data_IF_029613833609
#
_entry.id   IF_029613833609
#
_cell.length_a   1.000
_cell.length_b   1.000
_cell.length_c   1.000
_cell.angle_alpha   90.00
_cell.angle_beta   90.00
_cell.angle_gamma   90.00
#
_symmetry.space_group_name_H-M   'P 1'
#
loop_
_entity.id
_entity.type
_entity.pdbx_description
1 polymer ?
#
# COMPACT_ATOMS: atom_id res chain seq x y z
N UNK A 1 -14.98 -6.75 5.80
CA UNK A 1 -13.24 -6.32 5.42
C UNK A 1 -13.62 -6.33 3.69
N UNK A 2 -13.54 -7.65 3.61
CA UNK A 2 -13.34 -7.99 1.67
C UNK A 2 -14.19 -7.11 0.89
N UNK A 3 -15.58 -7.02 1.47
CA UNK A 3 -16.43 -6.11 0.50
C UNK A 3 -15.81 -4.68 0.61
N UNK A 4 -15.32 -4.06 1.47
CA UNK A 4 -15.00 -2.65 1.57
C UNK A 4 -13.11 -2.84 0.85
N UNK A 5 -12.50 -3.70 0.51
CA UNK A 5 -11.37 -3.40 -0.47
C UNK A 5 -11.73 -3.66 -1.51
N UNK A 6 -12.54 -4.67 -1.99
CA UNK A 6 -13.78 -5.06 -3.75
C UNK A 6 -13.91 -3.50 -4.07
N UNK A 7 -14.86 -2.90 -2.91
CA UNK A 7 -15.78 -1.94 -3.52
C UNK A 7 -14.65 -0.54 -3.57
N UNK A 8 -13.96 -0.69 -2.80
CA UNK A 8 -13.07 0.75 -2.85
C UNK A 8 -13.70 1.98 -2.01
N UNK A 9 -12.65 3.26 -2.06
CA UNK A 9 -13.34 4.75 -1.29
C UNK A 9 -14.23 5.74 -2.73
N UNK A 10 -14.54 5.21 -3.01
CA UNK A 10 -15.21 5.56 -4.62
C UNK A 10 -16.20 6.18 -3.94
N UNK A 11 -16.48 7.85 -3.71
CA UNK A 11 -17.55 8.26 -3.44
C UNK A 11 -19.17 8.23 -4.19
N UNK A 12 -19.02 7.77 -5.23
CA UNK A 12 -20.41 6.97 -6.23
C UNK A 12 -20.61 5.50 -5.47
N UNK A 13 -19.59 4.85 -5.36
CA UNK A 13 -20.26 3.60 -4.62
C UNK A 13 -20.37 2.81 -3.31
N UNK A 14 -20.35 4.44 -2.71
CA UNK A 14 -21.11 4.43 -1.11
C UNK A 14 -22.48 5.08 -1.20
N UNK A 15 -23.28 5.35 -2.43
CA UNK A 15 -24.62 5.56 -2.86
C UNK A 15 -25.46 3.99 -3.52
N UNK A 16 -24.17 3.70 -3.86
CA UNK A 16 -25.33 2.34 -5.03
C UNK A 16 -25.35 1.24 -3.90
N UNK A 17 -26.43 0.18 -4.76
CA UNK A 17 -26.45 -1.15 -3.74
C UNK A 17 -25.41 -1.74 -4.15
N UNK A 18 -24.97 -3.11 -2.98
CA UNK A 18 -23.86 -3.82 -3.23
C UNK A 18 -23.28 -4.06 -4.14
N UNK A 19 -23.83 -4.49 -5.34
CA UNK A 19 -23.51 -5.33 -6.45
C UNK A 19 -23.26 -4.27 -7.54
N UNK A 20 -23.95 -3.29 -7.56
CA UNK A 20 -23.27 -2.08 -8.34
C UNK A 20 -22.29 -1.39 -7.51
N UNK A 21 -22.00 -1.35 -6.82
CA UNK A 21 -20.84 -1.01 -5.96
C UNK A 21 -19.56 -1.54 -6.32
N UNK A 22 -19.63 -2.67 -6.62
CA UNK A 22 -18.26 -3.23 -6.85
C UNK A 22 -17.88 -2.97 -8.43
N UNK A 23 -19.25 -2.84 -9.37
CA UNK A 23 -18.74 -2.33 -10.47
C UNK A 23 -18.13 -0.95 -10.94
N UNK A 24 -18.04 -0.49 -9.82
CA UNK A 24 -17.44 0.84 -9.97
C UNK A 24 -15.70 1.10 -10.31
N UNK A 25 -15.12 -0.46 -9.51
CA UNK A 25 -13.45 -0.64 -9.11
C UNK A 25 -13.17 -1.13 -10.90
N UNK A 26 -14.38 -1.77 -11.62
CA UNK A 26 -13.90 -2.58 -12.94
C UNK A 26 -14.24 -1.62 -13.31
N UNK A 27 -15.34 -0.75 -13.75
CA UNK A 27 -15.24 0.73 -14.71
C UNK A 27 -14.11 1.33 -14.83
N UNK A 28 -13.72 1.84 -13.86
CA UNK A 28 -12.72 2.76 -13.28
C UNK A 28 -11.45 2.06 -14.29
N UNK A 29 -11.60 0.83 -13.65
CA UNK A 29 -9.99 -0.07 -14.39
C UNK A 29 -10.18 -0.27 -15.69
N UNK A 30 -11.31 0.06 -16.31
CA UNK A 30 -11.52 -0.17 -17.59
C UNK A 30 -11.26 1.20 -18.39
N UNK A 31 -11.52 2.23 -17.83
CA UNK A 31 -11.34 3.50 -18.45
C UNK A 31 -9.87 4.24 -18.35
N UNK A 32 -8.94 3.39 -16.93
CA UNK A 32 -7.60 3.34 -17.29
C UNK A 32 -7.35 2.89 -18.34
N UNK A 33 -7.05 1.81 -18.45
CA UNK A 33 -6.59 0.82 -19.68
C UNK A 33 -7.06 1.16 -20.78
N UNK A 34 -8.09 1.52 -20.93
CA UNK A 34 -8.57 1.56 -22.17
C UNK A 34 -7.93 3.03 -23.14
N UNK A 35 -8.18 4.18 -22.03
CA UNK A 35 -8.45 5.74 -23.01
C UNK A 35 -7.39 6.44 -21.81
N UNK A 36 -7.49 6.63 -20.61
CA UNK A 36 -6.79 7.52 -19.65
C UNK A 36 -5.51 7.77 -19.29
N UNK A 37 -4.90 6.40 -19.82
CA UNK A 37 -3.50 6.40 -20.11
C UNK A 37 -2.35 7.14 -21.07
N UNK A 38 -3.11 7.44 -22.03
CA UNK A 38 -3.08 7.34 -23.37
C UNK A 38 -3.27 8.74 -23.13
N UNK A 39 -4.17 9.35 -22.43
CA UNK A 39 -4.53 10.74 -22.72
C UNK A 39 -3.68 12.00 -22.38
N UNK A 40 -2.89 11.55 -21.14
CA UNK A 40 -1.84 12.46 -20.50
C UNK A 40 -1.11 12.97 -21.31
N UNK A 41 0.01 12.27 -21.88
CA UNK A 41 1.05 13.12 -22.39
C UNK A 41 1.17 12.95 -24.25
N UNK A 42 0.06 12.33 -24.79
CA UNK A 42 -0.27 11.85 -26.28
C UNK A 42 0.29 10.96 -26.93
N UNK A 43 0.55 10.12 -26.16
CA UNK A 43 1.61 8.68 -26.26
C UNK A 43 0.60 8.11 -26.49
N UNK A 44 0.62 7.06 -27.30
CA UNK A 44 -0.25 6.06 -27.50
C UNK A 44 0.43 4.59 -26.93
N UNK A 45 -0.54 3.88 -25.87
CA UNK A 45 -0.04 3.49 -25.47
C UNK A 45 -0.85 1.81 -25.32
N UNK A 46 -0.06 0.59 -25.34
CA UNK A 46 -1.27 -0.45 -26.14
C UNK A 46 -2.16 -0.82 -24.72
N UNK A 47 -3.33 -1.57 -24.96
CA UNK A 47 -4.05 -2.28 -23.95
C UNK A 47 -3.30 -3.34 -23.52
N UNK A 48 -2.78 -4.37 -24.46
CA UNK A 48 -2.68 -5.50 -23.68
C UNK A 48 -0.73 -5.29 -22.41
N UNK A 49 -0.15 -4.02 -22.79
CA UNK A 49 0.73 -4.02 -22.22
C UNK A 49 0.37 -3.30 -20.93
N UNK A 50 -0.72 -2.49 -21.03
CA UNK A 50 -1.29 -1.55 -19.92
C UNK A 50 -2.03 -2.82 -18.81
N UNK A 51 -2.88 -3.59 -19.39
CA UNK A 51 -3.49 -4.34 -18.47
C UNK A 51 -2.55 -5.49 -17.55
N UNK A 52 -1.17 -5.91 -18.54
CA UNK A 52 -0.31 -6.82 -18.00
C UNK A 52 0.58 -5.98 -16.97
N UNK A 53 0.80 -5.26 -16.90
CA UNK A 53 1.49 -4.47 -15.98
C UNK A 53 0.42 -4.03 -15.01
N UNK A 54 -0.90 -3.77 -15.59
CA UNK A 54 -2.19 -3.43 -13.47
C UNK A 54 -2.06 -4.64 -13.15
N UNK A 55 -2.08 -5.79 -13.85
CA UNK A 55 -2.34 -6.90 -13.46
C UNK A 55 -0.50 -7.49 -12.43
N UNK A 56 0.32 -6.99 -12.89
CA UNK A 56 1.89 -7.36 -12.12
C UNK A 56 2.09 -6.22 -10.66
N UNK A 57 1.71 -5.49 -11.41
CA UNK A 57 1.05 -4.14 -10.48
C UNK A 57 0.58 -4.40 -8.55
N UNK A 58 -0.76 -5.25 -9.36
CA UNK A 58 -1.28 -5.64 -8.33
C UNK A 58 -1.00 -6.90 -7.61
N UNK A 59 -0.22 -7.99 -8.00
CA UNK A 59 0.68 -9.03 -7.42
C UNK A 59 1.93 -8.52 -6.46
N UNK A 60 2.12 -6.99 -6.91
CA UNK A 60 3.15 -6.66 -6.35
C UNK A 60 2.95 -5.28 -5.15
N UNK A 61 1.93 -5.20 -4.70
CA UNK A 61 1.33 -4.32 -3.98
C UNK A 61 2.34 -3.93 -2.55
N UNK A 62 2.93 -3.13 -2.29
CA UNK A 62 3.27 -2.45 -0.40
C UNK A 62 4.99 -3.65 -0.65
N UNK A 63 5.28 -3.59 -2.22
CA UNK A 63 6.78 -4.63 -2.30
C UNK A 63 7.49 -3.67 -2.94
N UNK A 64 9.01 -3.61 -2.91
CA UNK A 64 10.18 -3.59 -3.19
C UNK A 64 10.50 -3.76 -4.45
N UNK A 65 9.57 -4.08 -5.51
CA UNK A 65 9.73 -5.01 -6.76
C UNK A 65 10.43 -4.07 -8.09
N UNK A 66 11.32 -4.31 -8.55
CA UNK A 66 12.14 -3.24 -9.20
C UNK A 66 11.49 -3.66 -11.03
N UNK A 67 11.76 -2.69 -11.33
CA UNK A 67 11.49 -2.10 -12.74
C UNK A 67 11.31 -3.18 -13.87
N UNK A 68 12.62 -4.48 -13.84
CA UNK A 68 13.07 -5.22 -14.22
C UNK A 68 12.45 -6.35 -13.54
N UNK A 69 11.95 -6.93 -12.49
CA UNK A 69 10.77 -7.75 -11.92
C UNK A 69 9.50 -7.61 -12.10
N UNK A 70 8.86 -6.62 -12.77
CA UNK A 70 7.59 -5.61 -13.21
C UNK A 70 7.84 -6.59 -14.36
N UNK A 71 8.35 -6.00 -15.00
CA UNK A 71 9.00 -6.21 -16.69
C UNK A 71 8.94 -7.86 -16.69
N UNK A 72 9.90 -8.81 -16.03
CA UNK A 72 9.89 -10.48 -16.44
C UNK A 72 8.73 -10.78 -16.03
N UNK A 73 7.65 -10.21 -15.12
CA UNK A 73 6.39 -10.71 -14.64
C UNK A 73 5.28 -10.38 -15.54
N UNK A 74 5.30 -9.52 -16.38
CA UNK A 74 4.45 -9.32 -17.69
C UNK A 74 5.05 -10.07 -18.91
N UNK A 75 6.15 -10.48 -19.10
CA UNK A 75 6.65 -11.15 -19.68
C UNK A 75 6.54 -12.64 -19.44
N UNK A 76 6.24 -13.38 -18.68
CA UNK A 76 6.09 -14.60 -18.43
C UNK A 76 5.60 -15.55 -19.39
N UNK A 77 5.00 -14.95 -20.07
CA UNK A 77 4.03 -16.15 -21.25
C UNK A 77 3.55 -15.09 -22.51
N UNK A 78 4.92 -14.17 -22.81
CA UNK A 78 4.81 -13.39 -23.84
C UNK A 78 5.69 -13.68 -25.08
N UNK A 79 5.84 -13.77 -26.24
CA UNK A 79 6.89 -13.78 -27.08
C UNK A 79 7.44 -12.60 -27.81
N UNK A 80 6.76 -11.18 -27.39
CA UNK A 80 6.68 -10.09 -27.49
C UNK A 80 8.14 -9.47 -26.96
N UNK A 81 9.27 -8.56 -27.48
CA UNK A 81 10.35 -7.88 -26.95
C UNK A 81 9.64 -6.25 -26.10
N UNK A 82 10.14 -6.59 -24.83
CA UNK A 82 9.14 -5.51 -23.85
C UNK A 82 10.41 -4.89 -23.44
N UNK A 83 11.51 -3.62 -23.33
CA UNK A 83 12.54 -2.97 -22.67
C UNK A 83 11.96 -2.19 -21.42
N UNK A 84 12.93 -1.98 -20.11
CA UNK A 84 12.67 -1.33 -18.83
C UNK A 84 12.21 -0.40 -19.41
N UNK A 85 12.52 0.68 -19.87
CA UNK A 85 12.22 1.97 -20.19
C UNK A 85 10.90 2.24 -21.09
N UNK A 86 10.16 1.51 -21.64
CA UNK A 86 8.82 1.18 -22.07
C UNK A 86 8.31 0.74 -20.81
N UNK A 87 8.57 0.04 -19.85
CA UNK A 87 7.76 -0.51 -18.52
C UNK A 87 8.03 0.79 -17.36
N UNK A 88 8.81 1.78 -17.29
CA UNK A 88 9.24 2.63 -16.41
C UNK A 88 7.98 3.57 -16.83
N UNK A 89 8.15 4.16 -18.33
CA UNK A 89 7.08 4.99 -19.08
C UNK A 89 5.48 4.86 -18.86
N UNK A 90 5.03 3.92 -18.68
CA UNK A 90 3.92 3.16 -18.40
C UNK A 90 3.46 3.61 -16.85
N UNK A 91 4.46 3.42 -16.13
CA UNK A 91 4.64 3.36 -14.81
C UNK A 91 4.60 4.98 -14.38
N UNK A 92 5.31 5.90 -14.75
CA UNK A 92 5.32 7.06 -14.48
C UNK A 92 3.91 8.01 -15.16
N UNK A 93 3.53 7.25 -16.55
CA UNK A 93 1.70 7.57 -17.13
C UNK A 93 0.73 7.06 -15.94
N UNK A 94 0.97 6.04 -15.06
CA UNK A 94 -0.07 6.10 -13.92
C UNK A 94 -0.07 6.47 -13.04
N UNK A 95 1.35 7.19 -12.45
CA UNK A 95 1.16 7.94 -11.60
C UNK A 95 0.64 9.26 -11.45
N UNK A 96 1.66 9.93 -12.37
CA UNK A 96 0.62 10.80 -13.00
C UNK A 96 -0.85 11.30 -13.24
N UNK A 97 -1.61 9.84 -14.01
CA UNK A 97 -3.27 10.26 -13.48
C UNK A 97 -3.72 9.86 -11.64
N UNK A 98 -2.38 9.32 -10.57
CA UNK A 98 -2.91 9.14 -9.87
C UNK A 98 -4.00 7.29 -9.35
N UNK A 99 -2.78 6.81 -10.42
CA UNK A 99 -3.82 5.40 -10.37
C UNK A 99 -2.85 4.85 -9.37
N UNK A 100 -1.68 5.12 -9.24
CA UNK A 100 -0.39 4.40 -8.15
C UNK A 100 0.44 5.54 -7.88
N UNK A 101 0.66 4.94 -6.61
CA UNK A 101 1.57 5.81 -5.70
C UNK A 101 2.76 5.54 -5.40
N UNK A 102 4.00 5.73 -5.33
CA UNK A 102 5.08 5.31 -4.31
C UNK A 102 4.87 5.86 -2.61
N UNK A 103 5.71 4.94 -1.83
CA UNK A 103 5.55 5.60 -0.29
C UNK A 103 7.61 5.66 -0.26
N UNK A 104 7.30 6.43 0.04
CA UNK A 104 8.97 6.88 -0.03
C UNK A 104 9.67 6.00 1.83
N UNK A 105 10.64 5.64 1.49
CA UNK A 105 11.57 5.19 2.31
C UNK A 105 11.76 6.10 3.51
N UNK A 106 11.40 5.95 5.21
CA UNK A 106 11.54 6.53 6.08
C UNK A 106 13.44 6.82 6.61
N UNK A 107 13.68 7.86 6.90
CA UNK A 107 14.93 7.93 7.87
C UNK A 107 15.27 8.00 8.83
N UNK A 108 15.24 8.04 9.91
CA UNK A 108 15.66 8.30 11.37
C UNK A 108 17.04 8.75 11.43
N UNK A 109 17.71 9.14 10.54
CA UNK A 109 18.97 9.81 10.52
C UNK A 109 19.04 10.49 9.08
N UNK A 110 18.92 12.24 9.46
CA UNK A 110 18.95 13.07 8.43
C UNK A 110 20.12 13.11 8.04
N UNK A 111 21.30 12.38 8.23
CA UNK A 111 22.68 12.38 7.33
C UNK A 111 22.83 11.05 6.96
N UNK A 112 21.98 10.01 7.47
CA UNK A 112 22.10 8.36 6.92
C UNK A 112 22.46 8.51 5.45
N UNK A 113 23.11 7.93 4.93
CA UNK A 113 23.39 7.97 3.38
C UNK A 113 22.76 6.81 3.01
N UNK A 114 22.47 5.66 3.82
CA UNK A 114 21.99 4.24 3.67
C UNK A 114 20.47 4.35 3.36
N UNK A 115 19.44 5.52 3.71
CA UNK A 115 18.32 5.59 3.29
C UNK A 115 18.04 6.04 1.54
N UNK A 116 18.88 7.18 1.51
CA UNK A 116 19.10 7.40 -0.07
C UNK A 116 18.96 6.12 -0.98
N UNK A 117 19.13 5.08 -0.44
CA UNK A 117 19.52 3.85 -1.36
C UNK A 117 17.94 2.64 -1.26
N UNK A 118 17.19 2.82 -0.31
CA UNK A 118 16.23 2.43 -0.22
C UNK A 118 14.78 2.20 -0.97
N UNK A 119 14.85 1.62 -2.12
CA UNK A 119 13.69 1.79 -2.93
C UNK A 119 12.49 1.74 -2.13
N UNK A 120 11.21 2.50 -3.19
CA UNK A 120 10.31 3.09 -2.12
C UNK A 120 9.55 2.14 -3.24
N UNK A 121 8.17 1.58 -1.76
CA UNK A 121 7.48 0.47 -1.85
C UNK A 121 6.27 1.33 -2.99
N UNK A 122 5.30 0.77 -3.77
CA UNK A 122 4.33 1.15 -4.75
C UNK A 122 2.96 0.50 -4.20
N UNK A 123 2.01 1.48 -4.44
CA UNK A 123 0.75 0.95 -3.94
C UNK A 123 -0.70 1.49 -5.15
N UNK A 124 -1.63 0.99 -5.31
CA UNK A 124 -2.39 1.83 -5.98
C UNK A 124 -3.11 2.73 -4.92
N UNK A 125 -3.62 3.78 -5.29
CA UNK A 125 -4.31 4.39 -4.64
C UNK A 125 -5.20 4.38 -3.69
N UNK A 126 -5.87 2.92 -4.52
CA UNK A 126 -7.59 2.06 -3.47
C UNK A 126 -6.83 0.84 -4.32
N UNK A 127 -7.36 -0.14 -3.00
CA UNK A 127 -7.28 -1.32 -3.11
C UNK A 127 -8.30 -2.31 -4.17
N UNK A 128 -9.22 -1.44 -4.73
CA UNK A 128 -10.10 -1.96 -5.23
C UNK A 128 -9.62 -1.67 -7.13
N UNK A 129 -8.94 -1.08 -6.80
CA UNK A 129 -8.08 -1.04 -8.39
C UNK A 129 -7.37 -2.57 -8.82
N UNK A 130 -6.93 -3.09 -7.47
CA UNK A 130 -5.50 -4.34 -7.55
C UNK A 130 -6.94 -4.97 -7.62
N UNK A 131 -7.92 -5.39 -7.09
CA UNK A 131 -9.01 -6.23 -6.99
C UNK A 131 -9.52 -6.36 -8.91
N UNK A 132 -9.62 -5.40 -9.45
CA UNK A 132 -10.18 -5.33 -10.87
C UNK A 132 -9.41 -5.43 -11.65
N UNK A 133 -7.76 -5.13 -11.38
CA UNK A 133 -6.77 -5.24 -12.22
C UNK A 133 -6.63 -7.42 -12.55
N UNK A 134 -6.74 -8.17 -11.08
CA UNK A 134 -6.83 -9.24 -11.14
C UNK A 134 -8.08 -10.16 -11.77
N UNK A 135 -9.39 -9.32 -11.37
CA UNK A 135 -10.90 -10.05 -11.70
C UNK A 135 -10.85 -10.85 -10.86
N UNK A 136 -10.80 -10.10 -9.22
CA UNK A 136 -11.50 -11.01 -8.47
C UNK A 136 -12.41 -10.35 -7.55
N UNK A 137 -13.37 -11.26 -6.84
CA UNK A 137 -13.96 -10.55 -6.08
C UNK A 137 -13.68 -11.02 -4.63
N UNK A 138 -14.56 -10.43 -3.04
CA UNK A 138 -14.89 -10.74 -2.21
C UNK A 138 -14.96 -12.10 -2.10
N UNK A 139 -15.36 -13.06 -2.28
CA UNK A 139 -15.43 -14.81 -2.73
C UNK A 139 -13.90 -15.13 -3.05
N UNK A 140 -12.84 -14.48 -3.60
CA UNK A 140 -11.97 -15.26 -4.14
C UNK A 140 -11.04 -14.80 -2.87
N UNK A 141 -11.01 -13.59 -2.46
CA UNK A 141 -10.03 -12.63 -1.37
C UNK A 141 -10.14 -13.37 -0.07
N UNK A 142 -11.09 -14.59 0.02
CA UNK A 142 -11.51 -15.18 1.67
C UNK A 142 -11.32 -16.40 1.42
N UNK A 143 -10.58 -16.53 0.12
CA UNK A 143 -9.85 -17.70 -0.11
C UNK A 143 -8.05 -18.14 -0.26
N UNK A 144 -7.65 -16.53 -0.40
CA UNK A 144 -6.23 -16.12 -0.91
C UNK A 144 -6.48 -14.97 0.38
N UNK A 145 -5.94 -15.56 1.72
CA UNK A 145 -5.83 -14.44 2.77
C UNK A 145 -3.90 -13.46 2.99
N UNK A 146 -3.42 -14.30 1.74
CA UNK A 146 -2.19 -13.62 1.21
C UNK A 146 -2.66 -12.17 0.45
N UNK A 147 -3.03 -12.87 -0.45
CA UNK A 147 -3.74 -11.61 -1.34
C UNK A 147 -4.13 -10.59 -0.63
N UNK A 148 -5.22 -11.42 -0.06
CA UNK A 148 -5.91 -10.29 0.81
C UNK A 148 -5.15 -9.52 1.77
N UNK A 149 -3.95 -9.67 2.36
CA UNK A 149 -3.42 -8.74 3.20
C UNK A 149 -2.37 -8.07 2.40
N UNK A 150 -2.55 -8.01 1.43
CA UNK A 150 -1.34 -7.18 0.13
C UNK A 150 -2.50 -5.94 0.24
N UNK A 151 -3.81 -6.28 -0.04
CA UNK A 151 -4.64 -5.42 -0.50
C UNK A 151 -5.54 -4.55 0.83
N UNK A 152 -4.97 -5.34 2.10
CA UNK A 152 -5.60 -4.63 3.42
C UNK A 152 -4.26 -3.81 3.52
N UNK A 153 -3.12 -4.39 3.54
CA UNK A 153 -1.55 -3.30 3.85
C UNK A 153 -1.94 -1.97 2.69
N UNK A 154 -2.27 -2.08 1.59
CA UNK A 154 -2.83 -0.85 0.42
C UNK A 154 -3.71 -0.35 0.82
N UNK A 155 -5.40 -0.46 1.27
CA UNK A 155 -6.18 0.70 1.90
C UNK A 155 -5.57 0.41 3.53
N UNK A 156 -4.87 0.34 4.26
CA UNK A 156 -4.32 0.97 5.37
C UNK A 156 -3.35 1.57 4.96
N UNK A 157 -3.02 1.79 4.30
CA UNK A 157 -1.59 2.79 3.86
C UNK A 157 -2.63 4.14 3.57
N UNK A 158 -3.46 3.87 2.56
CA UNK A 158 -4.55 4.91 2.02
C UNK A 158 -5.04 5.88 3.08
N UNK A 159 -5.85 5.23 4.16
CA UNK A 159 -6.51 5.41 5.18
C UNK A 159 -5.79 6.52 6.25
N UNK A 160 -4.46 5.97 6.33
CA UNK A 160 -3.49 6.38 7.14
C UNK A 160 -2.50 7.52 6.36
N UNK A 161 -2.73 7.62 4.91
CA UNK A 161 -2.15 9.34 4.37
C UNK A 161 -3.19 10.23 4.80
N UNK A 162 -4.49 9.64 4.79
CA UNK A 162 -5.62 10.88 4.40
C UNK A 162 -5.67 10.89 6.01
N UNK A 163 -5.16 10.50 6.85
CA UNK A 163 -5.41 10.51 8.59
C UNK A 163 -3.97 11.84 8.41
N UNK A 164 -2.85 10.96 8.05
CA UNK A 164 -1.72 11.76 8.15
C UNK A 164 -1.30 13.44 7.90
N UNK A 165 -1.96 13.32 6.70
CA UNK A 165 -2.29 14.73 5.96
C UNK A 165 -2.97 15.73 6.31
N UNK A 166 -3.99 14.88 7.67
CA UNK A 166 -5.07 16.19 7.97
C UNK A 166 -4.33 16.77 9.25
N UNK A 167 -3.23 16.00 9.64
CA UNK A 167 -2.30 15.97 11.03
C UNK A 167 -1.05 17.06 10.66
N UNK A 168 -1.18 17.40 8.89
CA UNK A 168 0.63 18.19 8.57
C UNK A 168 1.26 17.08 8.78
N UNK A 169 1.28 15.90 8.46
CA UNK A 169 1.91 14.69 8.49
C UNK A 169 2.36 13.24 7.18
N UNK A 170 3.06 12.62 6.94
CA UNK A 170 3.60 12.53 5.83
C UNK A 170 3.42 10.81 6.18
N UNK A 171 3.45 9.77 5.54
CA UNK A 171 3.23 8.10 5.51
C UNK A 171 4.73 7.61 4.90
N UNK A 172 5.54 6.73 5.42
CA UNK A 172 6.83 6.56 5.06
C UNK A 172 6.94 5.17 5.02
N UNK A 173 7.55 3.99 4.34
CA UNK A 173 7.84 2.75 4.91
C UNK A 173 9.00 2.85 5.87
N UNK A 174 9.81 1.44 6.61
CA UNK A 174 10.71 1.58 6.77
C UNK A 174 11.37 0.09 6.11
N UNK A 175 12.59 -0.08 5.78
CA UNK A 175 13.08 -1.62 5.39
C UNK A 175 14.91 -1.32 5.86
N UNK A 176 15.14 -2.18 6.78
CA UNK A 176 17.01 -2.13 6.29
C UNK A 176 17.37 -3.58 5.74
N UNK A 177 18.72 -3.37 5.76
CA UNK A 177 19.68 -4.25 5.33
C UNK A 177 19.58 -6.17 5.17
N UNK A 178 18.99 -5.81 6.77
CA UNK A 178 18.71 -7.19 7.55
C UNK A 178 17.53 -7.71 7.42
N UNK A 179 16.81 -6.69 6.26
CA UNK A 179 15.30 -7.18 6.67
C UNK A 179 14.53 -7.07 7.67
N UNK A 180 14.60 -5.82 8.73
CA UNK A 180 13.79 -5.41 9.90
C UNK A 180 12.78 -4.44 8.95
N UNK A 181 11.31 -4.54 9.09
CA UNK A 181 10.44 -3.96 8.21
C UNK A 181 9.78 -3.20 9.22
N UNK A 182 9.28 -1.90 8.80
CA UNK A 182 7.92 -1.40 9.27
C UNK A 182 7.05 -0.76 8.26
N UNK A 183 5.59 -1.49 8.25
CA UNK A 183 4.89 -1.42 7.04
C UNK A 183 4.73 0.19 6.86
N UNK A 184 4.39 0.94 7.96
CA UNK A 184 4.02 2.54 8.13
C UNK A 184 4.63 3.33 9.25
N UNK A 185 5.35 4.38 8.97
CA UNK A 185 5.68 5.11 9.61
C UNK A 185 4.69 6.53 9.44
N UNK A 186 4.24 6.95 10.56
CA UNK A 186 3.73 8.37 9.99
C UNK A 186 4.46 9.45 11.30
N UNK A 187 4.74 10.03 9.71
CA UNK A 187 5.67 11.41 10.17
C UNK A 187 5.32 13.03 10.17
N UNK A 188 4.92 13.05 11.42
CA UNK A 188 4.23 14.91 11.38
C UNK A 188 6.04 15.80 10.77
N UNK A 189 4.74 17.22 10.57
CA UNK A 189 6.58 18.08 10.60
C UNK A 189 6.76 18.61 11.88
N UNK A 190 5.88 18.39 12.76
CA UNK A 190 6.49 18.93 14.52
C UNK A 190 7.62 18.27 15.08
N UNK A 191 8.11 16.82 13.44
CA UNK A 191 9.01 15.83 14.30
C UNK A 191 8.54 15.07 15.15
N UNK A 192 7.05 14.54 15.67
CA UNK A 192 6.63 14.01 16.08
C UNK A 192 6.38 12.80 14.93
N UNK A 193 6.65 11.03 15.25
CA UNK A 193 6.47 10.18 14.85
C UNK A 193 5.53 8.53 15.58
N UNK A 194 4.71 7.83 14.89
CA UNK A 194 4.25 6.63 15.30
C UNK A 194 4.80 5.82 14.10
N UNK A 195 5.11 4.57 15.03
CA UNK A 195 4.80 3.02 14.01
C UNK A 195 3.89 2.23 14.05
N UNK A 196 3.56 1.91 13.02
CA UNK A 196 2.44 1.05 12.59
C UNK A 196 2.54 0.23 11.65
N UNK A 197 2.42 -1.54 12.60
CA UNK A 197 2.10 -2.66 11.65
C UNK A 197 1.01 -2.90 11.17
N UNK A 198 1.07 -3.36 10.23
CA UNK A 198 -0.44 -3.57 9.53
C UNK A 198 -0.41 -5.42 9.38
N UNK A 199 -1.23 -5.87 9.83
CA UNK A 199 -1.54 -7.42 9.87
C UNK A 199 -3.51 -7.55 9.79
N UNK A 200 -3.52 -8.76 9.62
CA UNK A 200 -5.28 -9.04 9.05
C UNK A 200 -5.82 -9.07 10.89
N UNK A 201 -4.58 -9.55 11.31
CA UNK A 201 -5.89 -10.19 12.77
C UNK A 201 -5.62 -11.86 13.66
N UNK A 202 -5.72 -11.71 14.50
CA UNK A 202 -5.29 -13.08 15.03
C UNK A 202 -4.18 -12.95 15.90
N UNK A 203 -4.46 -13.66 16.85
CA UNK A 203 -3.02 -13.68 18.16
C UNK A 203 -1.72 -13.57 17.66
N UNK A 204 -1.60 -14.57 17.01
CA UNK A 204 -0.23 -15.31 16.48
C UNK A 204 0.30 -13.37 15.48
N UNK A 205 -0.62 -13.44 14.67
CA UNK A 205 -0.07 -12.08 13.99
C UNK A 205 0.27 -11.35 14.38
N UNK A 206 -0.63 -10.99 15.01
CA UNK A 206 -0.28 -9.58 16.24
C UNK A 206 0.68 -9.85 17.03
N UNK A 207 1.02 -10.91 17.74
CA UNK A 207 2.65 -10.98 18.26
C UNK A 207 3.78 -10.87 17.86
N UNK A 208 3.16 -11.46 16.52
CA UNK A 208 4.89 -11.09 15.40
C UNK A 208 4.79 -9.43 15.19
N UNK A 209 3.42 -8.80 14.64
CA UNK A 209 3.97 -7.54 14.61
C UNK A 209 4.33 -7.04 15.87
N UNK A 210 4.16 -7.28 17.11
CA UNK A 210 4.50 -6.69 18.56
C UNK A 210 5.88 -6.57 18.43
N UNK A 211 6.72 -7.86 18.08
CA UNK A 211 7.89 -8.28 17.99
C UNK A 211 8.98 -7.48 17.48
N UNK A 212 8.46 -7.32 15.80
CA UNK A 212 8.46 -6.35 14.42
C UNK A 212 8.97 -4.86 15.26
N UNK A 213 7.84 -4.43 15.97
CA UNK A 213 7.86 -2.72 16.29
C UNK A 213 9.04 -2.68 17.38
N UNK A 214 8.84 -3.57 18.68
CA UNK A 214 10.26 -3.69 19.58
C UNK A 214 11.07 -3.51 19.30
N UNK A 215 11.83 -4.76 18.10
CA UNK A 215 12.84 -4.58 17.71
C UNK A 215 12.97 -3.04 16.98
N UNK A 216 12.08 -3.02 16.03
CA UNK A 216 12.50 -1.68 15.89
C UNK A 216 12.36 -0.25 15.92
N UNK A 217 11.98 -0.30 17.18
CA UNK A 217 12.21 0.67 18.34
C UNK A 217 13.28 0.86 19.20
N UNK A 218 13.55 -0.51 19.65
CA UNK A 218 14.99 -0.49 19.47
C UNK A 218 16.29 -0.35 18.99
N UNK A 219 16.02 0.06 17.64
CA UNK A 219 17.22 0.23 16.47
C UNK A 219 17.14 1.86 16.71
N UNK A 220 16.52 2.73 17.13
CA UNK A 220 16.27 3.95 17.69
C UNK A 220 17.17 5.11 18.10
N UNK A 221 17.52 5.57 17.74
CA UNK A 221 18.99 6.25 18.62
C UNK A 221 18.27 7.63 19.07
N UNK A 222 17.87 7.31 20.62
CA UNK A 222 16.58 8.27 21.02
C UNK A 222 17.70 9.34 21.35
N UNK A 223 18.99 9.41 21.43
CA UNK A 223 20.15 10.46 21.80
C UNK A 223 19.72 11.84 20.31
N UNK A 224 19.40 11.35 19.36
CA UNK A 224 19.54 11.92 18.03
C UNK A 224 17.89 12.05 17.53
N UNK A 225 17.16 11.58 17.99
CA UNK A 225 15.48 11.84 18.34
C UNK A 225 14.69 11.22 19.07
N UNK A 226 13.67 12.35 19.02
CA UNK A 226 12.36 11.58 20.08
C UNK A 226 12.53 10.20 20.01
N UNK A 227 11.95 9.61 21.35
CA UNK A 227 11.31 8.30 20.78
C UNK A 227 9.59 8.48 20.11
N UNK A 228 9.38 7.39 19.38
CA UNK A 228 8.17 7.22 18.69
C UNK A 228 7.30 7.96 19.90
N UNK A 229 6.13 8.59 19.19
CA UNK A 229 4.62 8.99 20.14
C UNK A 229 3.64 7.52 20.57
N UNK A 230 4.16 7.02 20.06
CA UNK A 230 2.81 5.34 19.81
C UNK A 230 3.36 4.26 18.90
N UNK A 231 3.27 3.26 19.55
CA UNK A 231 3.70 1.71 18.57
C UNK A 231 2.44 1.47 18.26
N UNK A 232 1.65 0.90 17.15
CA UNK A 232 0.14 0.60 16.63
C UNK A 232 0.37 -0.89 15.99
N UNK A 233 -0.48 -1.59 16.09
CA UNK A 233 -1.11 -3.02 15.01
C UNK A 233 -2.13 -2.17 14.49
N UNK A 234 -2.23 -2.24 13.36
CA UNK A 234 -3.58 -2.07 12.60
C UNK A 234 -3.77 -3.08 12.28
N UNK A 235 -5.47 -3.64 12.46
CA UNK A 235 -5.49 -5.00 12.39
C UNK A 235 -6.99 -5.10 11.18
N UNK A 236 -7.22 -6.20 10.66
CA UNK A 236 -8.70 -5.70 9.51
C UNK A 236 -9.51 -6.47 10.58
N UNK A 237 -9.86 -7.01 11.20
CA UNK A 237 -10.54 -7.70 12.42
C UNK A 237 -10.66 -6.83 13.81
N UNK A 238 -11.60 -7.33 14.34
CA UNK A 238 -11.44 -6.37 15.81
C UNK A 238 -12.87 -5.48 15.89
N UNK A 239 -13.62 -5.51 17.03
CA UNK A 239 -14.83 -4.31 17.56
C UNK A 239 -13.94 -3.45 18.81
N UNK A 240 -12.95 -3.55 19.11
CA UNK A 240 -12.34 -2.56 19.78
C UNK A 240 -11.52 -2.24 19.85
N UNK A 241 -10.33 -1.27 19.98
CA UNK A 241 -8.86 -0.29 20.43
C UNK A 241 -8.35 -0.66 21.94
N UNK A 242 -7.28 -1.24 21.73
CA UNK A 242 -7.18 -1.46 23.87
C UNK A 242 -5.39 -1.32 23.44
N UNK A 243 -5.01 -0.30 24.68
CA UNK A 243 -3.65 -0.44 24.77
C UNK A 243 -3.39 -1.95 25.31
N UNK A 244 -2.11 -2.67 25.49
CA UNK A 244 -1.52 -3.59 26.18
C UNK A 244 -0.65 -3.11 27.15
N UNK A 245 -0.42 -3.81 27.66
CA UNK A 245 0.65 -3.76 28.75
C UNK A 245 2.58 -3.17 28.43
N UNK A 246 2.47 -3.49 27.55
CA UNK A 246 3.49 -2.91 26.87
C UNK A 246 3.97 -1.78 26.19
N UNK A 247 2.68 -0.59 25.84
CA UNK A 247 2.16 0.01 25.73
C UNK A 247 1.90 0.15 23.99
N UNK A 248 1.54 -0.73 23.50
CA UNK A 248 1.73 -1.03 21.95
C UNK A 248 0.02 -0.79 21.79
N UNK A 249 -0.48 -0.40 21.04
CA UNK A 249 -2.06 -0.30 20.48
C UNK A 249 -2.51 -1.42 19.67
N UNK A 250 -3.50 -2.04 20.04
CA UNK A 250 -3.97 -2.83 19.51
C UNK A 250 -5.14 -1.71 18.39
N UNK A 251 -5.46 -2.03 16.97
CA UNK A 251 -6.60 -1.21 16.73
C UNK A 251 -6.96 -1.49 15.64
N UNK A 252 -8.30 -1.88 15.28
CA UNK A 252 -9.33 -2.57 14.28
C UNK A 252 -8.72 -1.23 13.10
N UNK A 253 -9.05 -1.27 12.53
CA UNK A 253 -9.21 -0.02 11.31
C UNK A 253 -10.27 0.23 11.39
N UNK A 254 -11.59 -0.22 12.07
CA UNK A 254 -12.94 0.13 11.83
C UNK A 254 -13.30 0.95 13.30
N UNK A 255 -12.09 1.03 14.02
CA UNK A 255 -11.90 2.11 15.26
C UNK A 255 -11.23 3.53 14.67
N UNK A 256 -10.33 3.66 13.66
CA UNK A 256 -9.98 4.92 13.33
C UNK A 256 -11.12 5.81 12.92
N UNK A 257 -10.29 6.57 13.16
CA UNK A 257 -11.12 8.05 13.27
C UNK A 257 -10.44 9.55 12.98
N UNK A 258 -11.02 10.20 11.88
CA UNK A 258 -10.22 11.89 12.00
C UNK A 258 -11.05 12.73 13.33
#
# INVERSE_FOLDING_TARGET
>A
MVYWICRGGWPIATTLEKEYALETAFSYYDAVVNTDISRIDGVSRSYSRTHRLMRSLARHQGTQVTIAGIKADMMANDTETLDVDTVSSYIEALKKIFVIEDMEAWNPNLRSKAAIRTSDTRYYVDPSIATAALGVGPADLVKDLNTMGLFFETMAVRDLRVYAQALDGNVFHYRDSNGLECDAVIHLRNGQYGLVEIKLGGQKLIEEGVETLNKFASTIDTEKMKAPSFKMILTAVGNLAYKREDGIYIVPISCLKH
#
